data_IF_612445032094
#
_entry.id   IF_612445032094
#
_cell.length_a   1.000
_cell.length_b   1.000
_cell.length_c   1.000
_cell.angle_alpha   90.00
_cell.angle_beta   90.00
_cell.angle_gamma   90.00
#
_symmetry.space_group_name_H-M   'P 1'
#
loop_
_entity.id
_entity.type
_entity.pdbx_description
1 polymer ?
#
# COMPACT_ATOMS: atom_id res chain seq x y z
N UNK A 1 0.02 -47.23 -18.56
CA UNK A 1 -0.24 -45.78 -19.55
C UNK A 1 -1.28 -45.17 -18.79
N UNK A 2 -2.68 -45.80 -18.21
CA UNK A 2 -3.73 -44.53 -17.99
C UNK A 2 -3.09 -43.83 -16.47
N UNK A 3 -2.23 -44.74 -15.86
CA UNK A 3 -1.99 -43.91 -14.14
C UNK A 3 -1.19 -42.83 -14.57
N UNK A 4 -0.48 -42.87 -15.28
CA UNK A 4 0.72 -42.10 -15.52
C UNK A 4 -0.03 -40.85 -16.17
N UNK A 5 -0.87 -40.92 -17.36
CA UNK A 5 -1.62 -39.94 -17.58
C UNK A 5 -2.65 -39.42 -16.46
N UNK A 6 -2.85 -39.78 -15.37
CA UNK A 6 -4.13 -39.12 -14.91
C UNK A 6 -3.04 -38.34 -13.69
N UNK A 7 -1.95 -38.21 -13.64
CA UNK A 7 -1.24 -38.00 -12.79
C UNK A 7 -0.13 -36.80 -13.19
N UNK A 8 -0.12 -36.48 -14.74
CA UNK A 8 0.59 -35.86 -15.45
C UNK A 8 -0.23 -34.88 -15.81
N UNK A 9 -1.78 -35.21 -15.74
CA UNK A 9 -3.02 -34.03 -15.92
C UNK A 9 -2.97 -33.12 -14.50
N UNK A 10 -2.93 -34.12 -13.27
CA UNK A 10 -3.06 -33.58 -11.81
C UNK A 10 -2.12 -32.84 -11.56
N UNK A 11 -0.82 -33.10 -11.73
CA UNK A 11 0.23 -31.90 -11.66
C UNK A 11 0.20 -30.54 -12.28
N UNK A 12 -0.06 -30.86 -13.64
CA UNK A 12 -0.97 -29.57 -14.58
C UNK A 12 -1.57 -28.54 -13.73
N UNK A 13 -2.94 -29.26 -13.49
CA UNK A 13 -3.61 -28.69 -12.79
C UNK A 13 -3.61 -27.85 -11.69
N UNK A 14 -2.35 -28.77 -10.95
CA UNK A 14 -2.06 -28.20 -9.67
C UNK A 14 -1.03 -26.53 -9.96
N UNK A 15 -0.15 -27.36 -11.51
CA UNK A 15 0.56 -26.06 -11.82
C UNK A 15 -0.15 -25.00 -11.79
N UNK A 16 -0.92 -24.95 -12.85
CA UNK A 16 -1.61 -24.19 -13.86
C UNK A 16 -2.40 -23.07 -12.77
N UNK A 17 -2.96 -23.48 -11.65
CA UNK A 17 -3.71 -23.30 -9.98
C UNK A 17 -3.20 -22.43 -9.30
N UNK A 18 -2.33 -23.18 -8.81
CA UNK A 18 -1.06 -22.52 -7.77
C UNK A 18 -0.51 -21.31 -8.77
N UNK A 19 -0.06 -21.36 -9.63
CA UNK A 19 0.61 -20.13 -10.83
C UNK A 19 -0.48 -19.07 -10.94
N UNK A 20 -1.70 -19.84 -11.78
CA UNK A 20 -2.57 -18.89 -11.88
C UNK A 20 -3.30 -17.84 -10.62
N UNK A 21 -3.24 -18.73 -9.32
CA UNK A 21 -3.84 -18.15 -8.15
C UNK A 21 -2.81 -16.90 -7.74
N UNK A 22 -1.68 -17.58 -7.53
CA UNK A 22 -0.61 -16.11 -7.16
C UNK A 22 -0.22 -15.37 -8.08
N UNK A 23 -0.37 -15.80 -9.19
CA UNK A 23 0.15 -14.63 -10.30
C UNK A 23 -1.25 -13.43 -10.49
N UNK A 24 -2.34 -14.27 -10.19
CA UNK A 24 -3.77 -12.80 -10.14
C UNK A 24 -3.52 -12.19 -8.59
N UNK A 25 -2.96 -12.99 -7.81
CA UNK A 25 -3.18 -11.83 -6.60
C UNK A 25 -2.07 -10.97 -6.51
N UNK A 26 -0.55 -11.85 -7.36
CA UNK A 26 -0.01 -10.69 -7.54
C UNK A 26 0.08 -9.13 -8.29
N UNK A 27 -0.93 -9.75 -9.47
CA UNK A 27 -1.16 -8.76 -10.29
C UNK A 27 -2.27 -7.44 -9.72
N UNK A 28 -3.33 -8.47 -9.02
CA UNK A 28 -4.20 -7.53 -8.50
C UNK A 28 -3.82 -6.80 -7.28
N UNK A 29 -2.97 -6.97 -6.53
CA UNK A 29 -2.52 -6.01 -5.54
C UNK A 29 -1.42 -5.15 -5.57
N UNK A 30 -0.62 -5.94 -6.87
CA UNK A 30 0.54 -4.89 -7.56
C UNK A 30 -0.32 -2.99 -8.20
N UNK A 31 -1.78 -3.86 -8.68
CA UNK A 31 -2.34 -2.37 -9.19
C UNK A 31 -3.09 -1.56 -8.48
N UNK A 32 -3.63 -2.27 -7.15
CA UNK A 32 -4.24 -1.29 -6.22
C UNK A 32 -2.87 -0.62 -5.77
N UNK A 33 -2.32 -1.06 -5.32
CA UNK A 33 -0.87 -0.39 -4.60
C UNK A 33 -0.70 0.99 -6.10
N UNK A 34 -0.88 0.33 -7.27
CA UNK A 34 -0.36 1.62 -8.31
C UNK A 34 -1.07 1.97 -8.02
N UNK A 35 -2.67 2.46 -7.85
CA UNK A 35 -3.88 3.06 -7.76
C UNK A 35 -3.80 4.07 -6.88
N UNK A 36 -3.74 3.29 -5.37
CA UNK A 36 -3.81 4.48 -4.22
C UNK A 36 -2.37 5.06 -3.74
N UNK A 37 -1.08 5.29 -4.98
CA UNK A 37 -0.11 5.85 -4.48
C UNK A 37 -0.27 7.09 -4.87
N UNK A 38 0.62 8.03 -4.48
CA UNK A 38 0.62 9.28 -4.72
C UNK A 38 1.91 9.62 -5.40
N UNK A 39 2.10 10.84 -6.17
CA UNK A 39 3.08 11.71 -6.58
C UNK A 39 3.60 12.19 -5.75
N UNK A 40 4.83 12.86 -5.53
CA UNK A 40 4.96 14.25 -4.62
C UNK A 40 4.66 15.33 -5.34
N UNK A 41 4.15 15.72 -6.32
CA UNK A 41 3.49 16.94 -6.70
C UNK A 41 1.81 16.94 -6.00
N UNK A 42 1.21 15.70 -6.08
CA UNK A 42 -0.06 15.66 -5.17
C UNK A 42 0.22 15.39 -3.53
N UNK A 43 1.38 15.15 -2.93
CA UNK A 43 1.57 15.15 -1.88
C UNK A 43 1.98 17.01 -1.39
N UNK A 44 3.06 17.13 -2.37
CA UNK A 44 3.28 18.81 -2.08
C UNK A 44 2.05 19.98 -2.01
N UNK A 45 1.22 19.44 -2.96
CA UNK A 45 -0.29 20.60 -3.13
C UNK A 45 -1.07 20.80 -1.46
N UNK A 46 -0.81 19.26 -1.03
CA UNK A 46 -1.48 19.42 0.45
C UNK A 46 -0.75 19.97 1.83
N UNK A 47 -1.56 20.85 2.17
CA UNK A 47 -0.86 21.89 3.46
C UNK A 47 -1.80 21.31 4.77
N UNK A 48 -0.88 21.31 5.74
CA UNK A 48 -1.06 22.07 7.32
C UNK A 48 -1.95 22.66 7.56
N UNK A 49 -2.91 22.14 8.26
CA UNK A 49 -4.14 23.27 8.68
C UNK A 49 -5.67 23.09 7.83
N UNK A 50 -5.12 22.60 6.46
CA UNK A 50 -6.08 22.08 5.70
C UNK A 50 -7.16 21.44 5.81
N UNK A 51 -8.23 21.89 5.16
CA UNK A 51 -9.55 20.62 5.98
C UNK A 51 -9.54 18.68 5.26
N UNK A 52 -9.57 17.82 6.26
CA UNK A 52 -9.70 16.89 6.20
C UNK A 52 -10.14 15.94 5.45
N UNK A 53 -11.08 16.41 4.56
CA UNK A 53 -12.40 16.00 3.52
C UNK A 53 -11.49 16.68 2.50
N UNK A 54 -11.27 17.83 2.39
CA UNK A 54 -10.31 18.64 0.90
C UNK A 54 -9.27 17.47 0.67
N UNK A 55 -8.46 17.49 1.72
CA UNK A 55 -7.38 17.00 1.13
C UNK A 55 -8.00 15.08 0.87
N UNK A 56 -8.57 14.41 1.55
CA UNK A 56 -8.92 13.73 0.89
C UNK A 56 -9.64 12.68 -0.44
N UNK A 57 -10.30 14.23 -0.70
CA UNK A 57 -11.01 14.18 -2.30
C UNK A 57 -9.93 14.26 -2.87
N UNK A 58 -8.56 14.99 -2.70
CA UNK A 58 -8.06 15.16 -3.90
C UNK A 58 -7.10 14.54 -4.21
N UNK A 59 -6.59 13.15 -2.76
CA UNK A 59 -6.28 12.10 -3.25
C UNK A 59 -6.56 10.91 -3.35
N UNK A 60 -6.12 10.11 -3.93
CA UNK A 60 -6.73 8.21 -4.10
C UNK A 60 -7.21 7.52 -2.36
N UNK A 61 -8.10 7.26 -3.19
CA UNK A 61 -8.50 6.10 -1.72
C UNK A 61 -7.22 5.13 -1.48
N UNK A 62 -6.66 5.56 0.30
CA UNK A 62 -5.74 4.70 0.48
C UNK A 62 -6.14 3.05 0.63
N UNK A 63 -5.18 2.29 0.69
CA UNK A 63 -5.57 0.91 0.89
C UNK A 63 -6.15 0.71 2.11
N UNK A 64 -7.19 -0.13 1.88
CA UNK A 64 -7.99 -0.48 3.00
C UNK A 64 -7.67 -1.72 3.84
N UNK A 65 -6.48 -2.38 3.36
CA UNK A 65 -5.67 -3.52 4.24
C UNK A 65 -5.34 -2.56 5.60
N UNK A 66 -5.21 -3.87 6.50
CA UNK A 66 -4.53 -3.08 7.48
C UNK A 66 -2.84 -2.68 7.31
N UNK A 67 -2.73 -1.60 7.69
CA UNK A 67 -1.53 -0.57 7.26
C UNK A 67 -0.13 -1.27 8.11
N UNK A 68 -0.50 -2.31 8.92
CA UNK A 68 0.86 -2.81 9.17
C UNK A 68 1.41 -4.41 8.05
N UNK A 69 -0.02 -4.99 7.71
CA UNK A 69 -0.32 -5.67 7.12
C UNK A 69 0.46 -5.82 5.55
N UNK A 70 0.63 -4.31 4.99
CA UNK A 70 1.06 -3.76 3.79
C UNK A 70 2.74 -3.20 4.06
N UNK A 71 2.92 -2.70 5.22
CA UNK A 71 3.99 -1.83 5.23
C UNK A 71 5.23 -1.97 6.58
N UNK A 72 4.11 -2.78 7.24
CA UNK A 72 5.62 -3.40 8.51
C UNK A 72 4.90 -2.90 9.85
N UNK A 73 5.33 -3.93 10.50
CA UNK A 73 5.71 -2.87 12.41
C UNK A 73 6.06 -1.45 12.27
N UNK A 74 7.31 -1.00 11.10
CA UNK A 74 7.81 0.36 11.23
C UNK A 74 7.14 1.42 11.11
N UNK A 75 5.76 1.10 10.63
CA UNK A 75 4.85 2.40 10.55
C UNK A 75 4.26 2.98 11.83
N UNK A 76 4.00 1.91 12.40
CA UNK A 76 3.76 2.43 14.16
C UNK A 76 5.20 2.49 15.67
N UNK A 77 6.58 2.71 14.56
CA UNK A 77 7.21 3.28 15.20
C UNK A 77 7.45 4.46 14.88
N UNK A 78 7.28 5.33 13.89
CA UNK A 78 7.55 6.51 13.40
C UNK A 78 6.79 7.03 14.63
N UNK A 79 5.42 7.43 15.18
CA UNK A 79 5.36 8.13 16.69
C UNK A 79 4.05 8.83 15.59
N UNK A 80 2.57 9.17 16.35
CA UNK A 80 1.31 9.91 15.54
C UNK A 80 1.28 10.89 16.60
N UNK A 81 1.15 12.48 16.32
CA UNK A 81 0.58 13.16 17.24
C UNK A 81 -0.56 12.59 17.71
N UNK A 82 -0.90 13.35 18.98
CA UNK A 82 -1.69 13.23 20.23
C UNK A 82 -3.51 12.89 19.38
N UNK A 83 -4.13 12.15 19.35
CA UNK A 83 -5.64 12.02 18.55
C UNK A 83 -5.37 12.10 17.33
N UNK A 84 -4.40 11.86 16.37
CA UNK A 84 -4.14 11.77 15.19
C UNK A 84 -4.79 10.16 14.81
N UNK A 85 -5.43 10.59 13.38
CA UNK A 85 -5.11 9.37 12.23
C UNK A 85 -4.60 9.94 11.24
N UNK A 86 -3.13 8.69 11.15
CA UNK A 86 -2.40 8.95 10.31
C UNK A 86 -2.76 7.84 8.94
N UNK A 87 -2.64 8.37 8.11
CA UNK A 87 -2.58 6.99 6.52
C UNK A 87 -1.20 7.37 5.87
N UNK A 88 -0.91 6.44 5.32
CA UNK A 88 -0.19 6.06 4.62
C UNK A 88 0.03 5.99 3.00
N UNK A 89 0.35 6.55 2.18
CA UNK A 89 0.43 6.27 0.80
C UNK A 89 2.21 6.11 0.12
N UNK A 90 1.91 4.82 -0.86
CA UNK A 90 2.98 4.42 -1.65
C UNK A 90 3.35 5.81 -2.60
N UNK A 91 4.52 5.99 -2.63
CA UNK A 91 5.06 7.11 -3.30
C UNK A 91 5.54 6.55 -4.90
N UNK A 92 4.74 7.21 -6.38
CA UNK A 92 5.08 7.34 -7.57
C UNK A 92 6.63 7.65 -7.75
N UNK A 93 7.09 6.91 -8.60
CA UNK A 93 7.10 5.53 -9.19
C UNK A 93 7.47 4.58 -7.83
N UNK A 94 6.77 3.36 -7.81
CA UNK A 94 6.61 2.41 -6.89
C UNK A 94 8.31 1.85 -7.15
N UNK A 95 9.12 1.73 -5.99
CA UNK A 95 10.48 1.43 -6.05
C UNK A 95 10.91 0.14 -5.42
N UNK A 96 10.94 -0.94 -5.83
CA UNK A 96 11.23 -1.90 -4.97
C UNK A 96 12.53 -1.75 -4.10
N UNK A 97 12.34 -1.82 -3.43
CA UNK A 97 14.03 -1.67 -2.15
C UNK A 97 13.95 -1.99 -0.96
N UNK A 98 14.75 -2.14 -0.05
CA UNK A 98 15.00 -2.58 1.39
C UNK A 98 14.14 -1.05 1.95
N UNK A 99 14.51 0.39 1.29
CA UNK A 99 14.23 1.16 1.61
C UNK A 99 12.88 1.71 1.03
N UNK A 100 11.91 1.41 1.66
CA UNK A 100 10.23 2.32 0.71
C UNK A 100 10.23 3.36 1.32
N UNK A 101 10.10 4.62 0.44
CA UNK A 101 9.59 5.59 0.97
C UNK A 101 7.78 6.12 0.93
N UNK A 102 7.61 6.37 2.03
CA UNK A 102 6.04 6.74 1.93
C UNK A 102 5.56 7.80 2.10
N UNK A 103 4.58 8.40 1.85
CA UNK A 103 3.64 9.97 2.53
C UNK A 103 3.01 9.79 3.87
N UNK A 104 3.48 10.04 4.69
CA UNK A 104 2.38 10.00 5.67
C UNK A 104 1.68 11.26 6.05
N UNK A 105 0.19 11.10 5.98
CA UNK A 105 -0.77 12.21 6.53
C UNK A 105 -1.53 12.20 8.22
N UNK A 106 -1.52 13.04 8.52
CA UNK A 106 -2.42 12.92 10.22
C UNK A 106 -3.31 14.04 10.26
N UNK A 107 -4.25 13.36 10.70
CA UNK A 107 -5.61 14.13 10.82
C UNK A 107 -5.81 14.11 12.11
N UNK A 108 -6.74 15.25 12.57
CA UNK A 108 -7.25 15.31 14.05
C UNK A 108 -7.82 16.73 13.94
N UNK A 109 -8.88 16.37 14.18
CA UNK A 109 -9.98 17.62 14.60
C UNK A 109 -10.27 17.73 13.32
N UNK A 110 -10.51 17.22 12.20
CA UNK A 110 -10.89 16.94 10.98
C UNK A 110 -10.04 18.27 10.23
N UNK A 111 -9.05 18.22 10.57
CA UNK A 111 -7.94 18.88 9.42
C UNK A 111 -6.82 17.87 9.48
N UNK A 112 -5.73 18.41 8.76
CA UNK A 112 -4.33 18.10 8.51
C UNK A 112 -3.32 18.78 9.35
N UNK A 113 -2.91 17.75 10.44
CA UNK A 113 -1.94 18.29 11.32
C UNK A 113 -0.58 17.90 10.80
N UNK A 114 -0.67 17.11 10.51
CA UNK A 114 1.00 17.09 9.90
C UNK A 114 0.95 16.32 8.05
N UNK A 115 2.12 16.59 7.70
CA UNK A 115 2.37 15.97 6.56
C UNK A 115 3.81 15.58 6.73
N UNK A 116 4.51 14.28 6.14
CA UNK A 116 5.58 13.86 6.62
C UNK A 116 6.09 12.43 5.51
N UNK A 117 7.13 12.71 4.46
CA UNK A 117 7.51 11.40 3.87
C UNK A 117 8.47 10.35 4.89
N UNK A 118 8.25 9.46 5.20
CA UNK A 118 8.92 8.64 6.16
C UNK A 118 9.83 7.79 5.23
N UNK A 119 10.39 6.68 6.02
CA UNK A 119 11.25 5.79 5.11
C UNK A 119 10.89 4.29 6.55
N UNK A 120 10.03 3.30 5.83
CA UNK A 120 10.22 1.94 6.33
C UNK A 120 11.58 1.32 5.71
N UNK A 121 11.66 -0.03 6.96
CA UNK A 121 12.85 -0.81 6.39
C UNK A 121 11.48 -1.84 5.75
N UNK A 122 11.98 -2.24 4.76
CA UNK A 122 11.64 -3.76 4.69
C UNK A 122 11.90 -5.03 5.13
N UNK A 123 11.10 -5.48 5.44
CA UNK A 123 11.16 -6.36 6.74
C UNK A 123 11.37 -7.54 5.44
#
# INVERSE_FOLDING_TARGET
>A
MRKVLLIVAGVVVVLCGVGGWFGFQALNTGREISRSSITQQQFDAQQVGGVETTVRDALPTPLQDEEQTIYGDDVTKQGKPDGATCTYYAIKPITDGKDRPLFRFCFAGGKLTEKKQIRIDGA
#
